data_IF_047341393221
#
_entry.id   IF_047341393221
#
_cell.length_a   1.000
_cell.length_b   1.000
_cell.length_c   1.000
_cell.angle_alpha   90.00
_cell.angle_beta   90.00
_cell.angle_gamma   90.00
#
_symmetry.space_group_name_H-M   'P 1'
#
loop_
_entity.id
_entity.type
_entity.pdbx_description
1 polymer ?
#
# COMPACT_ATOMS: atom_id res chain seq x y z
N UNK A 1 47.99 8.12 81.68
CA UNK A 1 47.52 8.67 80.82
C UNK A 1 46.36 7.28 79.80
N UNK A 2 44.54 7.78 79.45
CA UNK A 2 43.51 7.29 79.24
C UNK A 2 43.87 6.53 78.03
N UNK A 3 43.25 5.28 77.96
CA UNK A 3 42.02 4.78 76.79
C UNK A 3 41.06 4.35 77.23
N UNK A 4 39.91 5.25 76.63
CA UNK A 4 38.73 4.16 76.70
C UNK A 4 38.17 3.54 76.09
N UNK A 5 37.39 2.53 76.19
CA UNK A 5 36.54 1.49 75.89
C UNK A 5 35.90 2.23 74.73
N UNK A 6 36.20 1.89 73.56
CA UNK A 6 34.40 2.34 72.51
C UNK A 6 33.77 0.85 72.19
N UNK A 7 32.77 1.11 72.95
CA UNK A 7 31.13 -0.18 72.45
C UNK A 7 30.92 0.33 70.89
N UNK A 8 31.05 -0.44 70.09
CA UNK A 8 30.55 -0.48 68.74
C UNK A 8 28.85 -1.19 68.99
N UNK A 9 27.74 -0.35 68.59
CA UNK A 9 26.56 -0.40 68.42
C UNK A 9 26.10 -1.43 66.91
N UNK A 10 25.88 -2.60 66.97
CA UNK A 10 25.27 -3.02 65.91
C UNK A 10 23.89 -3.06 65.55
N UNK A 11 23.77 -1.69 64.76
CA UNK A 11 22.08 -1.85 64.34
C UNK A 11 21.73 -3.26 62.70
N UNK A 12 20.72 -3.54 63.71
CA UNK A 12 20.33 -4.94 62.78
C UNK A 12 19.19 -4.24 61.92
N UNK A 13 19.42 -4.32 60.35
CA UNK A 13 18.82 -3.71 59.85
C UNK A 13 17.82 -4.63 58.77
N UNK A 14 16.37 -4.76 58.99
CA UNK A 14 15.69 -5.79 58.32
C UNK A 14 15.96 -5.52 56.51
N UNK A 15 15.69 -7.30 56.21
CA UNK A 15 15.78 -7.30 55.02
C UNK A 15 14.23 -7.61 54.43
N UNK A 16 14.14 -6.80 53.37
CA UNK A 16 13.04 -6.25 53.13
C UNK A 16 12.82 -7.34 52.29
N UNK A 17 12.48 -8.32 51.78
CA UNK A 17 11.87 -9.34 50.67
C UNK A 17 11.43 -8.58 49.53
N UNK A 18 12.29 -8.51 48.18
CA UNK A 18 11.90 -7.80 46.93
C UNK A 18 10.33 -9.13 46.46
N UNK A 19 9.51 -8.67 46.49
CA UNK A 19 8.29 -8.95 45.73
C UNK A 19 8.78 -9.27 44.54
N UNK A 20 9.03 -10.09 43.65
CA UNK A 20 9.16 -10.04 42.02
C UNK A 20 7.48 -9.88 41.93
N UNK A 21 7.52 -8.99 41.05
CA UNK A 21 6.75 -8.21 40.33
C UNK A 21 6.23 -9.49 39.15
N UNK A 22 5.36 -10.36 38.92
CA UNK A 22 5.11 -11.23 37.87
C UNK A 22 4.28 -10.49 36.67
N UNK A 23 4.91 -10.02 35.90
CA UNK A 23 4.33 -8.70 34.81
C UNK A 23 4.04 -10.15 33.73
N UNK A 24 2.84 -10.09 33.15
CA UNK A 24 2.39 -11.50 32.28
C UNK A 24 3.01 -11.19 30.68
N UNK A 25 3.54 -12.05 30.01
CA UNK A 25 4.44 -11.48 28.95
C UNK A 25 2.66 -10.55 28.03
N UNK A 26 3.21 -9.94 27.13
CA UNK A 26 2.39 -8.96 26.40
C UNK A 26 1.96 -10.20 25.90
N UNK A 27 0.42 -9.51 25.53
CA UNK A 27 -0.91 -10.16 24.66
C UNK A 27 0.25 -9.95 23.15
N UNK A 28 -0.07 -10.65 22.04
CA UNK A 28 0.10 -10.32 20.96
C UNK A 28 -0.90 -9.39 19.88
N UNK A 29 0.18 -8.43 19.48
CA UNK A 29 -0.33 -7.20 19.16
C UNK A 29 -1.28 -7.69 18.10
N UNK A 30 -2.77 -6.98 18.74
CA UNK A 30 -3.97 -6.78 18.26
C UNK A 30 -3.58 -6.37 16.63
N UNK A 31 -4.34 -6.90 15.91
CA UNK A 31 -4.47 -6.29 14.67
C UNK A 31 -5.26 -4.64 14.67
N UNK A 32 -4.81 -3.96 13.71
CA UNK A 32 -5.38 -2.42 14.06
C UNK A 32 -7.04 -2.72 13.75
N UNK A 33 -7.41 -1.94 14.53
CA UNK A 33 -9.24 -1.45 14.54
C UNK A 33 -9.21 -1.47 12.99
N UNK A 34 -10.60 -1.89 11.90
CA UNK A 34 -11.04 -1.16 11.22
C UNK A 34 -11.56 0.34 11.84
N UNK A 35 -11.23 1.10 10.61
CA UNK A 35 -11.12 2.72 10.65
C UNK A 35 -12.81 3.37 10.74
N UNK A 36 -12.98 3.76 11.96
CA UNK A 36 -14.44 4.65 12.12
C UNK A 36 -14.53 5.39 10.94
N UNK A 37 -16.04 5.56 10.53
CA UNK A 37 -16.48 6.82 9.33
C UNK A 37 -15.00 7.15 8.57
N UNK A 38 -14.55 7.01 7.33
CA UNK A 38 -13.49 7.91 7.35
C UNK A 38 -13.02 9.59 7.38
N UNK A 39 -12.68 10.27 8.51
CA UNK A 39 -12.50 11.68 8.41
C UNK A 39 -11.18 11.42 7.17
N UNK A 40 -12.17 12.30 6.11
CA UNK A 40 -11.54 12.61 5.29
C UNK A 40 -10.89 14.34 5.41
N UNK A 41 -9.56 14.51 4.75
CA UNK A 41 -8.81 15.83 5.24
C UNK A 41 -8.34 16.14 3.61
N UNK A 42 -8.53 16.90 3.04
CA UNK A 42 -8.52 17.46 1.42
C UNK A 42 -8.82 16.36 0.89
N UNK A 43 -9.54 15.55 1.09
CA UNK A 43 -9.86 14.50 -0.10
C UNK A 43 -9.13 13.24 0.16
N UNK A 44 -8.06 13.34 1.35
CA UNK A 44 -7.36 12.09 1.29
C UNK A 44 -7.91 11.05 3.00
N UNK A 45 -7.85 9.75 2.58
CA UNK A 45 -8.25 9.19 3.84
C UNK A 45 -7.46 8.88 4.87
N UNK A 46 -7.96 8.64 5.84
CA UNK A 46 -6.73 8.61 7.06
C UNK A 46 -6.42 7.03 7.05
N UNK A 47 -5.02 6.75 7.39
CA UNK A 47 -4.32 6.05 7.33
C UNK A 47 -3.65 5.50 8.83
N UNK A 48 -3.02 6.23 9.44
CA UNK A 48 -2.36 6.18 9.92
C UNK A 48 -0.92 5.66 9.89
N UNK A 49 0.02 5.27 10.46
CA UNK A 49 1.50 4.82 10.71
C UNK A 49 1.55 3.38 11.08
N UNK A 50 2.68 2.60 10.32
CA UNK A 50 3.04 1.76 10.33
C UNK A 50 3.97 1.30 11.58
N UNK A 51 3.72 -0.11 11.80
CA UNK A 51 4.73 -0.31 13.29
C UNK A 51 6.12 -0.78 12.76
N UNK A 52 7.05 0.59 13.63
CA UNK A 52 8.86 0.44 12.78
C UNK A 52 8.66 -1.41 12.81
N UNK A 53 8.59 -1.99 13.53
CA UNK A 53 9.19 -3.46 13.95
C UNK A 53 8.88 -3.98 12.52
N UNK A 54 8.10 -3.96 11.61
CA UNK A 54 7.33 -4.77 10.12
C UNK A 54 7.99 -4.29 9.20
N UNK A 55 8.81 -2.99 9.42
CA UNK A 55 9.39 -2.10 8.17
C UNK A 55 10.94 -2.96 7.91
N UNK A 56 11.41 -3.10 7.24
CA UNK A 56 12.68 -3.72 6.61
C UNK A 56 12.91 -3.35 5.15
N UNK A 57 14.81 -2.55 5.13
CA UNK A 57 15.01 -2.15 4.03
C UNK A 57 14.45 -3.18 2.62
N UNK A 58 14.76 -2.62 1.68
CA UNK A 58 14.88 -3.13 0.14
C UNK A 58 15.80 -2.79 0.00
N UNK A 59 16.49 -4.65 -0.38
CA UNK A 59 18.29 -4.47 -0.83
C UNK A 59 18.35 -3.65 -2.14
N UNK A 60 17.37 -3.76 -3.28
CA UNK A 60 17.28 -3.34 -4.80
C UNK A 60 17.02 -1.79 -4.80
N UNK A 61 16.81 -1.16 -3.65
CA UNK A 61 16.45 0.13 -3.50
C UNK A 61 16.77 0.92 -2.22
N UNK A 62 18.23 1.36 -2.24
CA UNK A 62 18.47 2.50 -1.25
C UNK A 62 18.27 3.38 -1.17
N UNK A 63 18.10 3.33 0.72
CA UNK A 63 16.87 3.98 1.36
C UNK A 63 15.45 4.01 1.09
N UNK A 64 14.93 3.38 0.51
CA UNK A 64 13.50 2.48 0.62
C UNK A 64 13.37 1.38 1.75
N UNK A 65 11.96 1.80 2.35
CA UNK A 65 11.94 0.67 3.48
C UNK A 65 10.20 0.20 3.55
N UNK A 66 9.98 -0.51 3.16
CA UNK A 66 8.54 -0.89 3.62
C UNK A 66 8.49 -2.54 4.03
N UNK A 67 6.98 -2.93 4.60
CA UNK A 67 6.75 -3.86 5.08
C UNK A 67 7.30 -5.11 4.43
N UNK A 68 7.55 -6.23 5.50
CA UNK A 68 8.29 -7.73 4.76
C UNK A 68 7.78 -8.25 3.33
N UNK A 69 6.39 -8.63 3.78
CA UNK A 69 5.90 -9.41 3.20
C UNK A 69 5.99 -8.24 1.34
N UNK A 70 5.72 -7.16 1.42
CA UNK A 70 6.17 -6.21 -0.06
C UNK A 70 7.23 -6.04 -0.16
N UNK A 71 8.55 -6.40 0.61
CA UNK A 71 9.89 -6.29 -0.56
C UNK A 71 9.99 -7.74 -0.61
N UNK A 72 9.62 -8.34 -0.34
CA UNK A 72 10.05 -9.91 -1.22
C UNK A 72 9.11 -9.44 -2.37
N UNK A 73 7.50 -9.20 -2.69
CA UNK A 73 7.10 -8.90 -3.94
C UNK A 73 7.29 -7.47 -4.36
N UNK A 74 8.29 -7.23 -4.21
CA UNK A 74 9.08 -5.83 -4.56
C UNK A 74 10.08 -6.36 -5.29
N UNK A 75 11.01 -7.16 -4.82
CA UNK A 75 12.23 -7.15 -5.47
C UNK A 75 12.17 -8.51 -6.57
N UNK A 76 11.11 -9.30 -6.63
CA UNK A 76 10.42 -9.84 -7.50
C UNK A 76 9.94 -9.06 -8.78
N UNK A 77 9.61 -8.02 -8.17
CA UNK A 77 8.79 -6.84 -9.60
C UNK A 77 9.91 -6.45 -10.04
N UNK A 78 11.06 -5.75 -9.51
CA UNK A 78 12.20 -5.57 -10.30
C UNK A 78 12.90 -6.62 -10.60
N UNK A 79 13.34 -7.52 -10.04
CA UNK A 79 13.89 -8.77 -10.90
C UNK A 79 12.97 -8.75 -12.35
N UNK A 80 12.11 -9.08 -12.23
CA UNK A 80 10.83 -9.03 -13.37
C UNK A 80 11.13 -8.03 -14.60
N UNK A 81 11.35 -6.87 -13.79
CA UNK A 81 11.35 -5.56 -14.48
C UNK A 81 12.74 -5.09 -15.54
N UNK A 82 14.15 -5.83 -14.75
CA UNK A 82 15.58 -5.47 -15.32
C UNK A 82 15.45 -6.62 -16.39
N UNK A 83 14.68 -7.97 -16.19
CA UNK A 83 14.48 -8.92 -17.28
C UNK A 83 14.07 -8.59 -18.77
N UNK A 84 13.32 -7.67 -18.66
CA UNK A 84 12.64 -7.13 -19.64
C UNK A 84 13.10 -5.70 -19.95
N UNK A 85 14.58 -5.23 -19.52
CA UNK A 85 15.17 -4.27 -19.63
C UNK A 85 14.78 -3.00 -19.45
N UNK A 86 13.75 -3.36 -18.58
CA UNK A 86 13.55 -2.21 -17.65
C UNK A 86 13.88 -1.96 -16.33
N UNK A 87 14.55 -0.66 -16.00
CA UNK A 87 15.24 0.02 -14.71
C UNK A 87 14.36 0.39 -14.49
N UNK A 88 13.80 0.29 -13.24
CA UNK A 88 13.12 0.87 -12.09
C UNK A 88 13.66 0.84 -10.50
N UNK A 89 13.65 2.23 -10.26
CA UNK A 89 13.84 3.30 -9.36
C UNK A 89 12.85 3.23 -8.05
N UNK A 90 13.35 3.81 -6.91
CA UNK A 90 12.02 4.20 -6.05
C UNK A 90 12.39 5.88 -5.60
N UNK A 91 11.24 6.51 -5.43
CA UNK A 91 12.09 8.07 -4.89
C UNK A 91 11.53 8.05 -3.80
N UNK A 92 10.53 7.46 -3.48
CA UNK A 92 9.94 7.19 -1.72
C UNK A 92 8.98 6.58 -1.45
N UNK A 93 9.34 5.32 -0.28
CA UNK A 93 8.43 4.35 0.48
C UNK A 93 8.52 4.93 1.41
N UNK A 94 8.81 4.26 2.80
CA UNK A 94 7.82 4.42 3.94
C UNK A 94 8.32 5.95 4.51
N UNK A 95 7.70 6.58 4.54
CA UNK A 95 7.57 8.16 5.37
C UNK A 95 6.95 7.84 6.40
N UNK A 96 7.36 8.40 7.73
CA UNK A 96 6.62 8.22 8.79
C UNK A 96 5.71 9.88 9.07
N UNK A 97 4.91 9.84 9.38
CA UNK A 97 4.12 11.00 9.75
C UNK A 97 4.97 12.34 10.13
N UNK A 98 6.08 12.28 11.22
CA UNK A 98 6.60 13.28 11.13
C UNK A 98 7.27 13.88 9.30
N UNK A 99 7.99 13.07 9.11
CA UNK A 99 8.67 13.41 7.66
C UNK A 99 7.81 13.81 6.39
N UNK A 100 6.10 13.38 6.79
CA UNK A 100 5.09 13.66 6.06
C UNK A 100 5.17 15.21 5.91
N UNK A 101 4.93 15.60 7.32
CA UNK A 101 4.06 16.84 7.38
C UNK A 101 5.52 18.20 7.32
N UNK A 102 6.91 17.95 7.05
CA UNK A 102 7.92 18.31 6.40
C UNK A 102 7.68 18.70 4.98
N UNK A 103 7.43 16.87 3.95
CA UNK A 103 7.30 17.29 2.89
C UNK A 103 6.22 18.10 2.47
N UNK A 104 4.57 17.81 3.52
CA UNK A 104 3.93 18.85 2.87
C UNK A 104 3.69 20.19 3.33
N UNK A 105 4.21 20.89 4.53
CA UNK A 105 4.95 22.17 4.53
C UNK A 105 5.87 23.03 3.43
N UNK A 106 6.96 21.59 2.53
CA UNK A 106 7.90 21.96 1.87
C UNK A 106 7.52 23.22 0.94
N UNK A 107 8.66 24.23 0.76
CA UNK A 107 8.11 25.10 0.10
C UNK A 107 7.14 26.29 0.45
N UNK A 108 6.77 26.31 1.03
CA UNK A 108 5.76 27.19 2.16
C UNK A 108 5.99 28.30 2.94
N UNK A 109 6.27 29.44 3.04
CA UNK A 109 6.16 30.31 4.15
C UNK A 109 5.03 29.68 5.66
N UNK A 110 3.70 29.72 5.18
CA UNK A 110 2.73 29.46 5.88
C UNK A 110 2.41 27.99 5.86
N UNK A 111 2.37 27.13 6.35
CA UNK A 111 2.13 25.78 6.27
C UNK A 111 0.58 25.44 6.62
N UNK A 112 0.00 26.83 7.71
CA UNK A 112 -1.37 26.54 8.54
C UNK A 112 -2.11 27.49 7.24
N UNK A 113 -2.05 27.96 6.37
CA UNK A 113 -2.77 28.49 5.52
C UNK A 113 -3.76 27.19 4.77
N UNK A 114 -5.06 27.36 5.12
CA UNK A 114 -6.20 26.58 4.47
C UNK A 114 -6.00 26.76 3.24
N UNK A 115 -5.99 27.71 2.18
CA UNK A 115 -6.05 27.47 0.80
C UNK A 115 -4.63 27.17 0.31
N UNK A 116 -3.43 27.15 0.77
CA UNK A 116 -2.58 26.47 0.75
C UNK A 116 -2.51 25.19 0.83
N UNK A 117 -2.78 24.71 1.90
CA UNK A 117 -2.94 23.04 1.83
C UNK A 117 -3.99 22.50 1.26
N UNK A 118 -5.28 22.88 1.03
CA UNK A 118 -5.83 22.55 0.01
C UNK A 118 -5.30 22.48 -1.34
N UNK A 119 -4.08 23.33 -2.07
CA UNK A 119 -3.53 23.10 -2.78
C UNK A 119 -2.48 22.18 -3.02
N UNK A 120 -1.82 22.11 -1.76
CA UNK A 120 -0.66 20.94 -1.50
C UNK A 120 -1.56 19.41 -1.87
N UNK A 121 -2.61 19.25 -1.10
CA UNK A 121 -3.37 18.18 -0.55
C UNK A 121 -3.72 17.43 -2.21
N UNK A 122 -3.80 18.32 -3.50
CA UNK A 122 -3.85 17.98 -4.57
C UNK A 122 -3.44 16.57 -4.91
N UNK A 123 -1.51 16.70 -4.39
CA UNK A 123 -0.40 15.83 -4.72
C UNK A 123 0.19 15.17 -3.26
N UNK A 124 0.20 15.99 -2.51
CA UNK A 124 0.57 15.71 -1.12
C UNK A 124 -0.23 15.44 -0.39
N UNK A 125 -0.18 13.81 0.40
CA UNK A 125 -1.40 13.60 1.30
C UNK A 125 -0.99 14.49 3.04
N UNK A 126 -2.11 14.98 3.43
CA UNK A 126 -2.06 15.87 5.00
C UNK A 126 -1.26 14.81 5.65
N UNK A 127 -0.46 15.21 6.52
CA UNK A 127 0.20 14.23 7.73
C UNK A 127 -0.81 13.37 8.49
N UNK A 128 -0.38 12.00 8.28
CA UNK A 128 -1.80 10.86 8.70
C UNK A 128 -2.62 10.41 7.72
N UNK A 129 -2.65 11.13 6.76
CA UNK A 129 -3.34 10.85 5.48
C UNK A 129 -2.64 10.01 4.36
N UNK A 130 -1.27 10.48 3.91
CA UNK A 130 -0.34 9.45 3.21
C UNK A 130 -0.07 7.78 3.15
N UNK A 131 -0.41 7.65 2.27
CA UNK A 131 -0.23 5.95 2.04
C UNK A 131 1.26 5.41 2.49
N UNK A 132 2.08 6.60 2.12
CA UNK A 132 3.44 6.01 2.53
C UNK A 132 3.89 5.71 3.90
N UNK A 133 2.79 6.45 4.54
CA UNK A 133 2.94 5.99 6.21
C UNK A 133 2.79 4.68 6.77
N UNK A 134 1.65 4.35 5.90
CA UNK A 134 1.58 2.64 6.32
C UNK A 134 2.52 1.89 5.27
N UNK A 135 3.63 1.59 4.98
CA UNK A 135 4.86 1.31 4.69
C UNK A 135 4.69 0.42 3.82
N UNK A 136 3.51 0.52 3.05
CA UNK A 136 2.60 -0.50 1.51
C UNK A 136 2.71 0.42 0.24
N UNK A 137 3.20 1.87 0.17
CA UNK A 137 3.19 2.19 -0.81
C UNK A 137 4.52 2.56 -1.38
N UNK A 138 5.11 2.79 -2.58
CA UNK A 138 6.20 3.33 -3.11
C UNK A 138 5.76 4.38 -4.52
N UNK A 139 6.90 5.33 -4.76
CA UNK A 139 7.07 6.50 -5.30
C UNK A 139 7.58 5.79 -6.79
N UNK A 140 7.45 5.13 -7.97
CA UNK A 140 8.42 4.74 -8.87
C UNK A 140 9.24 5.48 -9.64
N UNK A 141 10.22 5.33 -9.92
CA UNK A 141 10.54 6.38 -11.32
C UNK A 141 11.43 5.01 -12.45
N UNK A 142 11.30 5.58 -13.42
CA UNK A 142 12.21 4.63 -14.31
C UNK A 142 13.88 5.28 -14.51
N UNK A 143 14.58 4.81 -14.41
CA UNK A 143 15.90 5.13 -14.32
C UNK A 143 16.47 5.43 -16.27
N UNK A 144 17.52 6.20 -16.67
CA UNK A 144 17.67 6.67 -17.65
C UNK A 144 17.21 7.05 -18.99
N UNK A 145 15.98 7.78 -18.18
CA UNK A 145 15.39 8.58 -18.91
C UNK A 145 14.82 10.00 -18.54
N UNK A 146 14.42 10.62 -19.36
CA UNK A 146 13.87 12.10 -19.15
C UNK A 146 12.99 12.92 -18.29
N UNK A 147 12.55 11.99 -17.57
CA UNK A 147 10.90 11.84 -16.44
C UNK A 147 11.50 12.18 -15.17
N UNK A 148 11.21 13.34 -14.96
CA UNK A 148 11.69 13.56 -13.63
C UNK A 148 10.68 13.30 -12.69
N UNK A 149 11.27 13.04 -11.23
CA UNK A 149 11.00 11.61 -10.55
C UNK A 149 9.58 12.91 -9.71
N UNK A 150 8.45 12.01 -9.60
CA UNK A 150 6.81 12.63 -9.21
C UNK A 150 6.43 13.32 -10.13
N UNK A 151 6.47 13.05 -11.64
CA UNK A 151 5.90 13.71 -12.57
C UNK A 151 4.95 12.84 -13.63
N UNK A 152 4.02 13.75 -14.30
CA UNK A 152 2.97 12.86 -15.20
C UNK A 152 3.77 12.15 -16.11
N UNK A 153 4.87 12.46 -16.58
CA UNK A 153 5.46 11.88 -18.27
C UNK A 153 5.91 10.38 -17.07
N UNK A 154 5.64 10.34 -16.02
CA UNK A 154 6.28 8.70 -15.77
C UNK A 154 5.18 7.49 -16.63
N UNK A 155 4.29 8.19 -16.79
CA UNK A 155 3.14 7.19 -17.59
C UNK A 155 3.65 6.95 -18.73
N UNK A 156 4.79 7.68 -19.27
CA UNK A 156 5.09 7.37 -20.80
C UNK A 156 6.43 6.77 -20.67
N UNK A 157 7.10 6.56 -19.80
CA UNK A 157 8.00 5.62 -19.83
C UNK A 157 8.14 4.23 -19.97
N UNK A 158 9.32 4.04 -20.39
CA UNK A 158 9.37 2.31 -20.67
C UNK A 158 8.77 1.60 -19.18
N UNK A 159 9.19 2.01 -18.13
CA UNK A 159 8.48 1.92 -16.83
C UNK A 159 7.34 1.62 -16.20
N UNK A 160 7.01 2.91 -16.44
CA UNK A 160 5.14 3.29 -16.07
C UNK A 160 4.44 2.82 -17.19
N UNK A 161 4.60 2.08 -18.14
CA UNK A 161 3.87 1.10 -19.23
C UNK A 161 4.31 -0.38 -18.75
N UNK A 162 5.36 -1.01 -18.42
CA UNK A 162 5.45 -1.76 -17.86
C UNK A 162 4.81 -2.06 -16.56
N UNK A 163 4.60 -1.07 -15.41
CA UNK A 163 4.03 -1.33 -14.40
C UNK A 163 3.06 -1.38 -14.34
N UNK A 164 1.80 -0.22 -15.25
CA UNK A 164 0.15 -0.42 -15.80
C UNK A 164 -0.18 -1.81 -16.43
N UNK A 165 0.89 -2.95 -16.80
CA UNK A 165 0.78 -3.96 -17.50
C UNK A 165 1.10 -5.15 -16.13
N UNK A 166 2.12 -5.02 -15.59
CA UNK A 166 2.85 -5.94 -14.88
C UNK A 166 2.32 -5.82 -13.45
N UNK A 167 2.14 -4.60 -12.50
CA UNK A 167 2.27 -4.32 -11.26
C UNK A 167 1.16 -5.33 -10.63
N UNK A 168 -0.04 -5.21 -11.02
CA UNK A 168 -0.78 -6.34 -10.27
C UNK A 168 -0.15 -7.67 -10.16
N UNK A 169 0.76 -8.19 -10.87
CA UNK A 169 1.03 -9.55 -10.86
C UNK A 169 1.52 -9.57 -9.52
N UNK A 170 2.41 -8.53 -9.15
CA UNK A 170 3.06 -8.47 -7.95
C UNK A 170 2.83 -7.61 -6.65
N UNK A 171 1.26 -7.91 -6.31
CA UNK A 171 0.29 -7.27 -5.73
C UNK A 171 0.19 -5.90 -5.44
N UNK A 172 0.88 -5.11 -6.44
CA UNK A 172 0.96 -3.24 -6.44
C UNK A 172 -0.10 -2.95 -7.81
N UNK A 173 -0.99 -2.10 -6.86
CA UNK A 173 -2.32 -1.16 -7.80
C UNK A 173 -1.76 0.08 -8.13
N UNK A 174 -2.09 1.08 -9.19
CA UNK A 174 -2.14 2.65 -9.22
C UNK A 174 -3.09 3.08 -8.45
N UNK A 175 -2.58 4.01 -7.23
CA UNK A 175 -3.52 4.08 -6.02
C UNK A 175 -4.83 5.35 -6.24
N UNK A 176 -4.37 6.16 -7.31
CA UNK A 176 -4.71 7.55 -7.97
C UNK A 176 -4.61 7.68 -9.66
N UNK A 177 -5.33 7.00 -9.86
CA UNK A 177 -5.37 6.86 -11.69
C UNK A 177 -6.19 8.31 -12.23
N UNK A 178 -5.67 8.05 -13.48
CA UNK A 178 -6.10 9.38 -14.10
C UNK A 178 -8.33 9.69 -13.52
N UNK A 179 -8.33 10.69 -13.17
CA UNK A 179 -9.93 10.71 -13.29
C UNK A 179 -10.69 10.26 -12.02
N UNK A 180 -9.67 9.53 -10.85
CA UNK A 180 -9.72 8.99 -10.21
C UNK A 180 -11.05 9.95 -9.06
N UNK A 181 -12.06 9.56 -8.52
CA UNK A 181 -13.47 10.32 -7.72
C UNK A 181 -12.89 10.73 -6.43
N UNK A 182 -11.56 10.34 -6.01
CA UNK A 182 -10.95 10.67 -4.92
C UNK A 182 -10.83 12.42 -4.50
N UNK A 183 -10.55 12.78 -5.84
CA UNK A 183 -10.35 14.10 -5.90
C UNK A 183 -8.83 14.41 -5.57
N UNK A 184 -8.07 13.64 -5.67
CA UNK A 184 -6.43 13.60 -5.53
C UNK A 184 -6.45 13.28 -7.41
N UNK A 185 -4.97 14.00 -7.61
CA UNK A 185 -4.14 14.02 -8.39
C UNK A 185 -4.16 13.23 -9.32
N UNK A 186 -3.65 12.92 -10.35
CA UNK A 186 -3.25 11.71 -11.14
C UNK A 186 -1.97 11.70 -11.10
N UNK A 187 -1.82 10.44 -10.17
CA UNK A 187 -0.41 10.08 -9.97
C UNK A 187 0.68 8.82 -10.44
N UNK A 188 0.66 8.50 -12.01
CA UNK A 188 1.29 7.63 -12.31
C UNK A 188 2.28 6.85 -11.21
N UNK A 189 3.11 7.56 -11.16
CA UNK A 189 4.16 6.95 -9.96
C UNK A 189 3.82 6.21 -8.74
N UNK A 190 2.72 6.71 -7.89
CA UNK A 190 2.00 6.66 -6.75
C UNK A 190 1.36 4.73 -6.73
N UNK A 191 1.95 3.94 -6.59
CA UNK A 191 1.46 2.35 -5.99
C UNK A 191 0.94 1.97 -4.50
N UNK A 192 0.61 1.26 -4.62
CA UNK A 192 0.45 0.54 -2.83
C UNK A 192 0.40 -0.77 -3.76
N UNK A 193 1.27 -1.61 -2.45
CA UNK A 193 0.85 -3.53 -2.25
C UNK A 193 -0.07 -3.15 -1.73
N UNK A 194 -1.04 -4.30 -1.98
CA UNK A 194 -2.32 -4.85 -1.28
C UNK A 194 -2.20 -7.02 -1.06
N UNK A 195 -0.67 -7.00 -1.38
CA UNK A 195 -0.66 -8.87 -1.67
C UNK A 195 -1.03 -9.03 -2.85
N UNK A 196 -0.06 -10.17 -3.87
CA UNK A 196 -0.73 -11.14 -4.87
C UNK A 196 -2.46 -11.73 -4.71
N UNK A 197 -2.92 -11.92 -5.23
CA UNK A 197 -3.92 -12.27 -5.71
C UNK A 197 -4.34 -13.47 -4.83
N UNK A 198 -2.97 -14.74 -5.15
CA UNK A 198 -2.86 -15.43 -4.10
C UNK A 198 -2.04 -15.86 -2.54
N UNK A 199 -1.92 -14.56 -2.02
CA UNK A 199 -1.50 -14.25 -0.78
C UNK A 199 -2.37 -14.25 0.40
N UNK A 200 -1.84 -15.57 1.22
CA UNK A 200 -3.08 -15.58 2.59
C UNK A 200 -2.07 -14.93 3.49
N UNK A 201 -0.75 -13.97 3.27
CA UNK A 201 -0.15 -13.35 4.30
C UNK A 201 -0.78 -12.45 5.52
N UNK A 202 -0.21 -12.23 6.57
CA UNK A 202 -0.84 -11.62 7.08
C UNK A 202 -1.00 -10.10 7.31
N UNK A 203 0.35 -9.46 6.84
CA UNK A 203 0.60 -8.15 6.33
C UNK A 203 -0.17 -8.27 4.84
N UNK A 204 -0.78 -8.98 3.78
CA UNK A 204 -1.28 -8.65 2.72
C UNK A 204 -2.44 -8.52 3.22
N UNK A 205 -3.06 -9.54 4.57
CA UNK A 205 -4.43 -9.39 5.04
C UNK A 205 -4.68 -8.03 5.31
N UNK A 206 -3.63 -7.10 6.17
CA UNK A 206 -3.62 -6.27 6.71
C UNK A 206 -3.58 -4.92 5.40
N UNK A 207 -2.96 -5.08 4.68
CA UNK A 207 -3.10 -4.06 3.32
C UNK A 207 -4.22 -3.86 2.59
N UNK A 208 -4.68 -5.14 2.40
CA UNK A 208 -6.37 -5.34 2.22
C UNK A 208 -7.47 -5.18 2.83
N UNK A 209 -7.19 -4.98 4.39
CA UNK A 209 -8.14 -4.43 5.11
C UNK A 209 -7.93 -2.77 5.63
N UNK A 210 -6.61 -2.49 5.41
CA UNK A 210 -6.65 -0.80 5.20
C UNK A 210 -7.00 0.14 4.32
N UNK A 211 -6.71 -0.80 3.14
CA UNK A 211 -6.90 -0.06 1.51
C UNK A 211 -8.43 0.03 1.12
N UNK A 212 -9.11 -1.04 2.14
CA UNK A 212 -10.58 -1.53 1.76
C UNK A 212 -12.02 -0.51 0.89
N UNK A 213 -11.18 0.63 2.19
CA UNK A 213 -12.84 1.99 1.64
C UNK A 213 -11.75 2.77 0.80
N UNK A 214 -10.63 2.89 0.36
CA UNK A 214 -10.19 3.41 -0.95
C UNK A 214 -10.20 2.64 -1.99
N UNK A 215 -10.25 1.22 -2.13
CA UNK A 215 -10.75 0.73 -3.07
C UNK A 215 -12.25 0.37 -3.67
N UNK A 216 -12.74 0.21 -2.59
CA UNK A 216 -14.50 0.30 -2.57
C UNK A 216 -15.15 1.45 -3.37
N UNK A 217 -14.20 2.57 -2.95
CA UNK A 217 -14.41 4.40 -2.75
C UNK A 217 -14.33 4.80 -4.14
N UNK A 218 -12.63 4.54 -4.43
CA UNK A 218 -11.67 5.09 -5.51
C UNK A 218 -11.05 3.87 -6.58
N UNK A 219 -11.54 2.92 -6.71
CA UNK A 219 -11.15 1.63 -7.51
C UNK A 219 -9.40 2.30 -7.79
N UNK A 220 -8.55 1.53 -7.40
CA UNK A 220 -7.54 1.36 -8.10
C UNK A 220 -7.23 1.11 -9.47
N UNK A 221 -5.92 1.36 -10.17
CA UNK A 221 -6.21 1.24 -11.92
C UNK A 221 -5.14 1.42 -12.54
N UNK A 222 -4.38 0.06 -13.11
CA UNK A 222 -4.83 -1.29 -12.73
C UNK A 222 -5.01 -1.43 -11.32
N UNK A 223 -5.96 -2.81 -10.91
CA UNK A 223 -5.89 -2.90 -9.46
C UNK A 223 -5.20 -4.33 -9.50
N UNK A 224 -5.11 -5.15 -8.21
CA UNK A 224 -4.93 -6.01 -7.93
C UNK A 224 -6.18 -7.48 -7.91
N UNK A 225 -6.54 -8.39 -8.74
CA UNK A 225 -7.32 -9.08 -8.57
C UNK A 225 -7.65 -9.82 -7.55
N UNK A 226 -9.12 -9.74 -6.55
CA UNK A 226 -9.26 -9.92 -5.45
C UNK A 226 -9.98 -11.33 -6.02
N UNK A 227 -9.18 -12.67 -5.43
CA UNK A 227 -9.57 -14.21 -5.41
C UNK A 227 -10.49 -13.99 -4.77
N UNK A 228 -11.88 -14.30 -4.99
CA UNK A 228 -13.20 -14.13 -4.59
C UNK A 228 -13.30 -15.78 -3.50
N UNK A 229 -12.47 -16.13 -2.76
CA UNK A 229 -12.35 -17.25 -1.93
C UNK A 229 -13.96 -17.32 -1.62
N UNK A 230 -14.85 -18.48 -2.50
CA UNK A 230 -15.92 -18.79 -2.07
C UNK A 230 -15.91 -19.99 -0.95
N UNK A 231 -16.38 -19.48 0.68
CA UNK A 231 -15.89 -20.46 1.51
C UNK A 231 -17.85 -20.32 1.75
N UNK A 232 -18.13 -21.68 1.57
CA UNK A 232 -19.03 -22.24 2.14
C UNK A 232 -20.39 -21.84 1.24
N UNK A 233 -20.80 -22.77 0.25
CA UNK A 233 -21.99 -23.87 0.13
C UNK A 233 -22.38 -24.82 -0.76
N UNK A 234 -22.06 -25.97 -0.45
CA UNK A 234 -21.88 -27.17 -1.49
C UNK A 234 -23.35 -26.77 -1.96
N UNK A 235 -23.41 -27.38 -3.26
CA UNK A 235 -23.84 -28.02 -4.43
C UNK A 235 -23.14 -27.82 -5.41
N UNK A 236 -22.92 -29.16 -5.65
CA UNK A 236 -22.16 -29.07 -6.76
C UNK A 236 -23.27 -29.11 -8.29
N UNK A 237 -22.78 -28.45 -8.49
CA UNK A 237 -23.27 -28.04 -10.48
C UNK A 237 -24.07 -29.45 -10.88
N UNK A 238 -24.93 -29.84 -11.17
CA UNK A 238 -25.67 -30.78 -12.09
C UNK A 238 -25.36 -30.69 -12.98
N UNK A 239 -23.95 -31.96 -13.83
CA UNK A 239 -23.95 -32.14 -14.85
C UNK A 239 -25.33 -32.96 -16.14
N UNK A 240 -25.93 -32.27 -16.35
CA UNK A 240 -27.30 -32.21 -17.65
C UNK A 240 -27.00 -30.68 -17.91
N UNK A 241 -26.73 -30.21 -19.14
CA UNK A 241 -27.14 -30.97 -20.36
C UNK A 241 -26.01 -30.17 -21.68
N UNK A 242 -25.34 -31.48 -22.31
CA UNK A 242 -24.98 -30.69 -24.01
C UNK A 242 -25.82 -30.72 -24.89
N UNK A 243 -26.20 -30.03 -25.15
CA UNK A 243 -26.63 -29.33 -26.13
C UNK A 243 -26.13 -29.03 -27.71
N UNK A 244 -25.45 -29.62 -28.69
CA UNK A 244 -24.91 -29.14 -29.62
C UNK A 244 -25.31 -28.61 -30.82
N UNK A 245 -25.16 -27.59 -31.17
CA UNK A 245 -25.68 -26.93 -32.27
C UNK A 245 -24.35 -26.79 -32.98
N UNK A 246 -24.39 -27.46 -34.50
CA UNK A 246 -23.87 -27.58 -35.62
C UNK A 246 -23.66 -26.12 -36.25
N UNK A 247 -22.39 -25.35 -36.55
CA UNK A 247 -21.82 -25.34 -38.18
C UNK A 247 -23.07 -23.27 -37.86
N UNK A 248 -21.50 -22.26 -38.10
CA UNK A 248 -21.59 -21.34 -39.28
C UNK A 248 -21.58 -19.69 -38.30
N UNK A 249 -20.42 -19.58 -38.70
CA UNK A 249 -20.14 -18.03 -38.05
C UNK A 249 -19.41 -18.13 -36.51
N UNK A 250 -17.96 -17.39 -36.79
CA UNK A 250 -17.52 -17.44 -35.39
C UNK A 250 -18.07 -15.92 -34.05
N UNK A 251 -18.59 -16.33 -33.76
CA UNK A 251 -18.56 -15.09 -32.55
C UNK A 251 -18.88 -16.22 -31.19
N UNK A 252 -17.73 -15.72 -29.92
CA UNK A 252 -18.52 -16.23 -28.80
C UNK A 252 -19.10 -15.04 -28.04
N UNK A 253 -19.98 -15.16 -27.66
CA UNK A 253 -21.20 -14.06 -26.96
C UNK A 253 -20.46 -15.11 -24.94
N UNK A 254 -20.14 -14.80 -24.17
CA UNK A 254 -20.37 -14.95 -22.50
C UNK A 254 -21.15 -13.92 -21.92
N UNK A 255 -22.19 -14.19 -21.90
CA UNK A 255 -23.30 -13.78 -20.56
C UNK A 255 -23.33 -13.94 -19.59
N UNK A 256 -22.26 -12.89 -18.52
CA UNK A 256 -22.71 -13.02 -16.45
C UNK A 256 -23.61 -12.27 -16.40
N UNK A 257 -24.76 -12.80 -15.62
CA UNK A 257 -25.89 -12.42 -14.89
C UNK A 257 -25.09 -11.02 -14.20
N UNK A 258 -24.46 -10.01 -14.72
CA UNK A 258 -25.09 -8.71 -14.16
C UNK A 258 -24.46 -7.63 -15.32
N UNK A 259 -25.55 -6.50 -15.80
CA UNK A 259 -25.56 -6.10 -17.22
C UNK A 259 -24.61 -5.01 -17.71
N UNK A 260 -23.61 -5.40 -18.29
CA UNK A 260 -22.94 -4.43 -19.05
C UNK A 260 -22.12 -4.88 -19.84
N UNK A 261 -22.60 -4.75 -21.69
CA UNK A 261 -21.94 -5.33 -22.76
C UNK A 261 -20.95 -4.05 -22.40
N UNK A 262 -19.84 -4.53 -22.93
CA UNK A 262 -18.67 -3.66 -23.03
C UNK A 262 -18.57 -3.98 -24.84
N UNK A 263 -19.12 -3.27 -25.77
CA UNK A 263 -18.96 -3.51 -27.06
C UNK A 263 -17.05 -2.68 -27.77
N UNK A 264 -16.34 -3.45 -27.90
CA UNK A 264 -15.55 -3.18 -28.54
C UNK A 264 -15.29 -2.74 -29.99
N UNK A 265 -15.65 -1.97 -30.25
CA UNK A 265 -15.41 -1.70 -32.06
C UNK A 265 -14.16 -0.59 -32.20
N UNK A 266 -13.78 -1.81 -32.79
CA UNK A 266 -12.11 -1.33 -33.74
C UNK A 266 -13.02 -0.15 -34.74
N UNK A 267 -12.68 0.69 -34.87
CA UNK A 267 -12.78 1.69 -36.09
C UNK A 267 -11.20 2.39 -36.47
N UNK A 268 -11.25 1.25 -37.47
CA UNK A 268 -9.76 1.70 -38.92
C UNK A 268 -10.62 2.55 -39.73
N UNK A 269 -10.44 3.98 -39.47
CA UNK A 269 -10.75 4.99 -40.92
C UNK A 269 -9.66 5.21 -41.30
N UNK A 270 -9.70 4.94 -42.68
CA UNK A 270 -8.79 5.54 -43.95
C UNK A 270 -9.11 6.82 -43.96
N UNK A 271 -8.02 7.78 -44.58
CA UNK A 271 -8.44 8.95 -44.80
C UNK A 271 -9.08 9.35 -46.15
N UNK A 272 -9.92 9.79 -46.62
CA UNK A 272 -9.11 10.25 -47.97
C UNK A 272 -8.47 11.30 -48.17
#
# INVERSE_FOLDING_TARGET
MVRLSAVALLLCIPLAAHAEDDVPPPAPAAAPAPLAPAMRMFNHLAYGEANATALVPVPSLAGCILVRDAVDDLEHLLAAARAEGIDLGAVSCFRSIAKQRRVFCSGSENCDSVGGAALRARFVGPPGHSEHATGYAIDFVHRGGDCRAVEQCFALTPGGKWLMRRGPEFGFELSFPAGNKQGVGWEPWHWRWVGRSGDAGAQAQAARARFAAAQARFPALPAVARTQTKAAAGLLPDRRSVETAREGGGYAVSSSRAGAAILLATSAMRRP
#
